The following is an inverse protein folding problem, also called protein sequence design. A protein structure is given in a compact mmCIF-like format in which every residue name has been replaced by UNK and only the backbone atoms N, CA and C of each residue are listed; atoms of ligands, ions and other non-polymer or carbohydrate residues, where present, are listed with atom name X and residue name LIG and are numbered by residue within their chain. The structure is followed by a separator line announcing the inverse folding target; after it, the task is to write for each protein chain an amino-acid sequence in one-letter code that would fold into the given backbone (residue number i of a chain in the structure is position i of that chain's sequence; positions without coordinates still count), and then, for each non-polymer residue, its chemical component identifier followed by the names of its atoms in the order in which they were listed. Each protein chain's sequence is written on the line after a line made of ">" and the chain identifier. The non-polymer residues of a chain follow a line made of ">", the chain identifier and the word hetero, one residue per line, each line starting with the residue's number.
data_IF_613417030823
#
_entry.id   IF_613417030823
#
_cell.length_a   1.000
_cell.length_b   1.000
_cell.length_c   1.000
_cell.angle_alpha   90.00
_cell.angle_beta   90.00
_cell.angle_gamma   90.00
#
_symmetry.space_group_name_H-M   'P 1'
#
loop_
_entity.id
_entity.type
_entity.pdbx_description
1 polymer ?
#
# COMPACT_ATOMS: atom_id res chain seq x y z
N UNK A 1 20.48 33.80 8.26
CA UNK A 1 19.55 32.44 7.62
C UNK A 1 19.36 33.23 6.10
N UNK A 2 19.88 31.54 5.15
CA UNK A 2 19.48 32.06 3.49
C UNK A 2 18.21 31.96 3.26
N UNK A 3 18.16 32.84 2.20
CA UNK A 3 17.19 32.75 1.61
C UNK A 3 16.29 31.84 1.62
N UNK A 4 15.05 31.32 1.83
CA UNK A 4 13.98 30.21 1.63
C UNK A 4 14.11 29.66 0.72
N UNK A 5 14.18 28.15 0.10
CA UNK A 5 14.27 27.79 -1.05
C UNK A 5 12.58 27.70 -2.12
N UNK A 6 13.05 28.54 -3.07
CA UNK A 6 11.40 28.95 -3.71
C UNK A 6 10.44 27.40 -3.84
N UNK A 7 9.23 28.04 -3.94
CA UNK A 7 8.54 26.76 -4.14
C UNK A 7 8.86 26.28 -5.61
N UNK A 8 8.84 25.00 -5.70
CA UNK A 8 8.57 23.66 -7.09
C UNK A 8 7.63 22.90 -7.02
N UNK A 9 6.79 23.71 -7.88
CA UNK A 9 5.53 23.20 -8.79
C UNK A 9 5.96 22.02 -9.44
N UNK A 10 5.03 20.93 -8.85
CA UNK A 10 5.46 19.66 -9.78
C UNK A 10 4.61 19.75 -11.02
N UNK A 11 4.42 20.56 -11.91
CA UNK A 11 3.76 20.59 -13.31
C UNK A 11 4.23 19.41 -14.10
N UNK A 12 4.78 18.39 -14.29
CA UNK A 12 5.10 16.94 -14.98
C UNK A 12 6.06 17.29 -15.92
N UNK A 13 7.04 18.62 -15.76
CA UNK A 13 7.50 19.00 -16.59
C UNK A 13 8.91 17.61 -16.44
N UNK A 14 9.94 17.38 -16.81
CA UNK A 14 10.82 16.58 -16.98
C UNK A 14 12.28 17.37 -15.83
N UNK A 15 12.26 18.48 -15.96
CA UNK A 15 13.13 19.72 -15.21
C UNK A 15 12.56 19.38 -13.79
N UNK A 16 11.22 19.82 -13.57
CA UNK A 16 10.80 19.87 -12.37
C UNK A 16 10.78 18.73 -11.66
N UNK A 17 10.22 17.32 -12.33
CA UNK A 17 10.85 16.13 -11.91
C UNK A 17 11.69 15.24 -11.51
N UNK A 18 12.42 16.38 -12.26
CA UNK A 18 14.33 15.97 -11.42
C UNK A 18 14.58 16.83 -10.23
N UNK A 19 14.18 17.85 -10.58
CA UNK A 19 14.42 19.28 -9.45
C UNK A 19 13.97 18.56 -8.43
N UNK A 20 12.71 17.86 -8.26
CA UNK A 20 11.91 17.54 -7.07
C UNK A 20 12.98 16.16 -6.29
N UNK A 21 13.29 15.55 -7.68
CA UNK A 21 14.14 14.29 -6.81
C UNK A 21 15.45 15.23 -6.48
N UNK A 22 16.41 16.03 -6.63
CA UNK A 22 17.56 16.43 -5.96
C UNK A 22 17.27 16.98 -5.10
N UNK A 23 15.99 17.68 -4.68
CA UNK A 23 15.57 18.69 -3.33
C UNK A 23 15.01 17.45 -2.14
N UNK A 24 14.58 16.17 -3.00
CA UNK A 24 14.57 14.91 -1.70
C UNK A 24 15.58 14.84 -1.17
N UNK A 25 16.71 13.91 -2.44
CA UNK A 25 17.75 13.62 -1.84
C UNK A 25 18.59 14.58 -1.03
N UNK A 26 19.21 16.23 -1.38
CA UNK A 26 19.50 16.97 -0.12
C UNK A 26 19.28 17.05 1.01
N UNK A 27 17.35 16.88 1.11
CA UNK A 27 16.79 17.16 2.52
C UNK A 27 17.21 15.41 3.25
N UNK A 28 17.28 14.40 2.47
CA UNK A 28 17.39 13.20 3.38
C UNK A 28 19.20 13.29 3.91
N UNK A 29 19.73 13.86 2.99
CA UNK A 29 21.14 14.10 3.46
C UNK A 29 21.02 15.32 4.74
N UNK A 30 20.59 16.06 5.23
CA UNK A 30 20.42 16.72 5.93
C UNK A 30 20.95 18.08 5.54
N UNK A 31 21.56 18.51 4.22
CA UNK A 31 22.96 19.12 3.69
C UNK A 31 22.00 20.56 3.54
N UNK A 32 22.66 21.64 4.20
CA UNK A 32 22.50 22.91 3.35
C UNK A 32 23.07 23.30 2.52
N UNK A 33 22.13 24.30 1.50
CA UNK A 33 23.17 24.88 0.19
C UNK A 33 24.83 25.03 0.55
N UNK A 34 25.01 25.67 1.81
CA UNK A 34 26.14 26.57 2.00
C UNK A 34 27.01 25.34 2.77
N UNK A 35 26.55 24.38 3.04
CA UNK A 35 27.51 22.29 3.14
C UNK A 35 27.69 21.85 2.09
N UNK A 36 26.25 22.28 1.00
CA UNK A 36 26.94 21.44 -0.29
C UNK A 36 27.55 22.14 -0.85
N UNK A 37 27.62 23.30 -0.95
CA UNK A 37 28.43 24.60 -1.78
C UNK A 37 30.41 24.05 -1.30
N UNK A 38 30.50 23.95 -0.20
CA UNK A 38 31.50 23.41 0.56
C UNK A 38 31.88 22.44 0.07
N UNK A 39 30.71 21.12 -0.32
CA UNK A 39 31.65 19.53 -0.61
C UNK A 39 31.51 19.63 -1.89
N UNK A 40 30.90 20.41 -2.77
CA UNK A 40 31.12 20.10 -4.13
C UNK A 40 32.16 21.09 -5.12
N UNK A 41 32.66 21.96 -4.05
CA UNK A 41 33.06 23.06 -5.00
C UNK A 41 32.27 23.90 -6.06
N UNK A 42 31.02 23.61 -5.96
CA UNK A 42 30.22 24.43 -6.40
C UNK A 42 29.51 25.61 -5.78
N UNK A 43 29.43 26.90 -6.42
CA UNK A 43 28.20 28.19 -6.38
C UNK A 43 27.12 27.72 -5.20
N UNK A 44 26.62 28.01 -3.90
CA UNK A 44 25.73 27.56 -3.67
C UNK A 44 24.40 28.58 -4.96
N UNK A 45 24.60 29.41 -5.64
CA UNK A 45 23.38 30.16 -6.27
C UNK A 45 23.15 28.66 -8.07
N UNK A 46 24.58 28.11 -7.68
CA UNK A 46 25.12 27.00 -9.09
C UNK A 46 23.66 25.97 -8.85
N UNK A 47 24.16 25.79 -7.14
CA UNK A 47 23.39 24.13 -6.81
C UNK A 47 21.74 24.92 -6.59
N UNK A 48 21.52 26.09 -6.25
CA UNK A 48 19.92 26.19 -6.27
C UNK A 48 19.15 26.09 -7.55
N UNK A 49 19.91 26.69 -8.54
CA UNK A 49 19.53 26.75 -10.13
C UNK A 49 19.49 25.54 -10.10
N UNK A 50 20.39 24.30 -9.95
CA UNK A 50 20.18 23.13 -10.62
C UNK A 50 18.84 22.63 -9.66
N UNK A 51 18.81 23.10 -8.55
CA UNK A 51 17.44 22.45 -7.66
C UNK A 51 16.08 23.33 -8.00
N UNK A 52 16.01 24.44 -8.88
CA UNK A 52 15.20 24.95 -9.59
C UNK A 52 13.97 24.50 -10.24
N UNK A 53 14.12 23.78 -11.16
CA UNK A 53 13.10 22.92 -11.75
C UNK A 53 12.80 23.66 -13.46
N UNK A 54 13.77 25.22 -13.54
CA UNK A 54 13.99 25.76 -14.73
C UNK A 54 14.29 24.47 -16.30
N UNK A 55 15.11 24.08 -15.79
CA UNK A 55 15.93 23.48 -16.51
C UNK A 55 16.63 22.27 -15.85
N UNK A 56 17.01 21.04 -16.84
CA UNK A 56 18.09 20.26 -16.37
C UNK A 56 19.05 20.60 -16.50
N UNK A 57 19.90 20.03 -14.87
CA UNK A 57 21.54 20.33 -14.58
C UNK A 57 22.44 20.21 -15.98
N UNK A 58 23.71 20.17 -15.49
CA UNK A 58 24.49 19.22 -16.26
C UNK A 58 24.73 17.99 -15.27
N UNK A 59 25.86 17.41 -16.08
CA UNK A 59 26.05 15.58 -15.85
C UNK A 59 26.86 16.06 -14.09
N UNK A 60 27.48 16.59 -14.57
CA UNK A 60 28.81 16.85 -13.59
C UNK A 60 28.19 17.74 -12.46
N UNK A 61 26.91 18.56 -12.53
CA UNK A 61 26.59 19.19 -11.03
C UNK A 61 25.79 18.51 -10.42
N UNK A 62 25.11 17.21 -11.18
CA UNK A 62 24.06 16.40 -11.07
C UNK A 62 25.20 15.56 -9.84
N UNK A 63 26.31 14.67 -10.74
CA UNK A 63 26.84 13.81 -9.46
C UNK A 63 27.25 14.33 -8.64
N UNK A 64 28.18 15.46 -8.66
CA UNK A 64 28.63 16.19 -7.69
C UNK A 64 27.42 16.34 -6.54
N UNK A 65 26.63 16.76 -7.07
CA UNK A 65 25.56 17.42 -5.67
C UNK A 65 24.91 15.87 -5.21
N UNK A 66 24.73 14.74 -6.01
CA UNK A 66 24.39 13.65 -6.00
C UNK A 66 25.23 12.85 -4.84
N UNK A 67 26.97 12.66 -5.12
CA UNK A 67 28.15 12.23 -4.15
C UNK A 67 28.16 12.96 -2.91
N UNK A 68 28.01 14.35 -2.80
CA UNK A 68 27.97 14.79 -1.38
C UNK A 68 26.42 14.82 -0.72
N UNK A 69 25.69 14.61 -1.06
CA UNK A 69 24.59 14.17 -0.68
C UNK A 69 24.52 12.58 -0.05
N UNK A 70 25.66 11.95 -0.58
CA UNK A 70 25.67 10.47 -0.04
C UNK A 70 24.92 9.27 -1.17
N UNK A 71 24.26 10.17 -2.20
CA UNK A 71 23.65 9.29 -2.94
C UNK A 71 24.39 8.27 -4.42
N UNK A 72 23.51 7.52 -4.72
CA UNK A 72 24.20 6.47 -6.04
C UNK A 72 24.49 7.48 -7.25
N UNK A 73 25.72 7.52 -7.52
CA UNK A 73 25.79 8.05 -8.80
C UNK A 73 25.42 7.56 -9.95
N UNK A 74 25.84 5.96 -10.07
CA UNK A 74 25.29 5.39 -11.21
C UNK A 74 24.18 5.52 -11.45
N UNK A 75 22.67 4.90 -10.49
CA UNK A 75 21.79 5.26 -10.96
C UNK A 75 21.37 6.96 -10.95
N UNK A 76 21.95 7.79 -10.83
CA UNK A 76 21.11 9.41 -10.39
C UNK A 76 22.14 9.63 -12.07
N UNK A 77 22.97 8.94 -12.72
CA UNK A 77 23.77 9.10 -14.27
C UNK A 77 22.46 8.62 -15.54
N UNK A 78 22.15 7.41 -15.11
CA UNK A 78 21.46 6.77 -15.96
C UNK A 78 19.80 7.55 -15.81
N UNK A 79 19.08 8.27 -14.99
CA UNK A 79 17.98 8.77 -14.73
C UNK A 79 18.50 9.96 -15.47
N UNK A 80 19.25 10.59 -15.34
CA UNK A 80 19.79 12.00 -16.01
C UNK A 80 19.60 11.99 -17.85
N UNK A 81 20.04 10.46 -17.87
CA UNK A 81 20.24 10.41 -19.24
C UNK A 81 19.46 9.59 -20.05
N UNK A 82 18.68 9.06 -19.37
CA UNK A 82 16.75 9.17 -19.84
C UNK A 82 15.81 10.53 -20.00
N UNK A 83 16.14 11.29 -19.64
CA UNK A 83 15.72 12.31 -19.02
C UNK A 83 16.11 13.51 -20.23
N UNK A 84 17.82 13.36 -20.71
CA UNK A 84 18.06 14.16 -21.37
C UNK A 84 17.45 13.75 -23.00
N UNK A 85 17.51 12.21 -23.24
CA UNK A 85 17.28 11.72 -24.60
C UNK A 85 15.69 11.94 -24.62
N UNK A 86 14.58 11.68 -23.74
CA UNK A 86 13.69 12.09 -23.81
C UNK A 86 13.27 13.69 -24.20
N UNK A 87 14.44 14.53 -23.52
CA UNK A 87 14.15 16.02 -23.60
C UNK A 87 14.37 16.90 -24.97
N UNK A 88 15.25 15.86 -25.65
CA UNK A 88 15.87 15.91 -26.77
C UNK A 88 14.86 15.76 -28.17
N UNK A 89 14.18 14.77 -27.71
CA UNK A 89 13.16 14.19 -29.26
C UNK A 89 11.98 15.30 -29.25
N UNK A 90 12.20 16.55 -29.84
CA UNK A 90 10.83 17.00 -29.90
C UNK A 90 9.25 16.29 -30.18
N UNK A 91 8.54 16.43 -29.47
CA UNK A 91 7.41 15.32 -29.09
C UNK A 91 6.84 14.86 -30.38
N UNK A 92 7.47 13.43 -30.98
CA UNK A 92 7.08 12.99 -31.41
C UNK A 92 5.59 12.64 -31.61
N UNK A 93 4.28 13.41 -32.50
CA UNK A 93 3.26 13.00 -32.27
C UNK A 93 3.01 11.29 -32.80
N UNK A 94 2.98 10.45 -31.79
CA UNK A 94 2.76 8.85 -31.98
C UNK A 94 3.59 8.12 -31.22
N UNK A 95 4.30 8.43 -30.56
CA UNK A 95 5.39 7.68 -29.89
C UNK A 95 4.47 6.38 -28.77
N UNK A 96 4.73 5.51 -28.49
CA UNK A 96 3.65 4.54 -27.58
C UNK A 96 4.52 4.27 -26.45
N UNK A 97 3.37 4.19 -25.42
CA UNK A 97 3.66 3.71 -23.99
C UNK A 97 4.82 4.26 -23.36
N UNK A 98 4.53 4.78 -22.05
CA UNK A 98 5.16 5.39 -20.97
C UNK A 98 6.32 4.75 -21.12
N UNK A 99 7.22 6.03 -21.36
CA UNK A 99 9.44 5.79 -21.03
C UNK A 99 9.18 5.49 -19.82
N UNK A 100 9.21 4.71 -19.03
CA UNK A 100 9.66 5.10 -17.38
C UNK A 100 10.55 5.45 -17.11
N UNK A 101 10.41 6.89 -17.09
CA UNK A 101 10.98 7.66 -16.84
C UNK A 101 11.01 8.01 -14.92
N UNK A 102 10.57 6.80 -14.13
CA UNK A 102 10.70 6.57 -12.80
C UNK A 102 11.97 6.47 -12.13
N UNK A 103 12.39 6.96 -11.59
CA UNK A 103 14.17 6.93 -11.04
C UNK A 103 13.87 6.05 -10.24
N UNK A 104 15.06 5.10 -10.48
CA UNK A 104 15.30 3.63 -9.55
C UNK A 104 14.88 3.67 -8.19
N UNK A 105 15.49 4.53 -7.31
CA UNK A 105 15.18 4.92 -6.09
C UNK A 105 14.10 4.99 -5.62
N UNK A 106 13.31 5.47 -6.53
CA UNK A 106 11.31 5.64 -6.42
C UNK A 106 10.70 4.43 -6.22
N UNK A 107 11.55 3.30 -7.11
CA UNK A 107 11.11 2.24 -6.91
C UNK A 107 11.11 1.33 -5.86
N UNK A 108 12.88 1.16 -5.39
CA UNK A 108 13.31 0.86 -3.98
C UNK A 108 12.87 1.53 -2.73
N UNK A 109 12.04 2.51 -2.78
CA UNK A 109 11.73 2.84 -1.98
C UNK A 109 10.02 2.03 -1.42
N UNK A 110 9.71 1.08 -2.29
CA UNK A 110 8.26 0.11 -2.41
C UNK A 110 8.92 -0.83 -1.65
N UNK A 111 8.61 -1.58 -0.72
CA UNK A 111 9.10 -3.01 -0.42
C UNK A 111 8.41 -3.63 -1.18
N UNK A 112 9.30 -5.22 -1.06
CA UNK A 112 8.81 -5.90 -2.61
C UNK A 112 7.41 -6.93 -1.78
N UNK A 113 6.93 -7.37 -2.91
CA UNK A 113 5.33 -7.80 -2.57
C UNK A 113 5.32 -8.71 -1.68
N UNK A 114 5.24 -9.13 -0.29
CA UNK A 114 4.78 -10.62 -0.10
C UNK A 114 4.87 -11.91 -0.47
N UNK A 115 6.05 -12.90 -0.28
CA UNK A 115 6.52 -13.88 -1.26
C UNK A 115 4.82 -14.55 -0.65
N UNK A 116 3.95 -15.10 -1.58
CA UNK A 116 2.90 -16.12 -0.92
C UNK A 116 3.50 -17.67 -0.25
N UNK A 117 3.72 -17.22 1.06
CA UNK A 117 3.70 -18.65 2.06
C UNK A 117 3.41 -19.55 1.35
N UNK A 118 3.70 -20.49 0.70
CA UNK A 118 2.81 -22.07 0.31
C UNK A 118 2.09 -22.32 1.74
N UNK A 119 1.04 -22.90 1.27
CA UNK A 119 0.54 -22.90 2.22
C UNK A 119 1.21 -24.71 3.05
N UNK A 120 1.32 -24.75 4.12
CA UNK A 120 1.83 -26.26 5.01
C UNK A 120 0.05 -26.21 5.63
N UNK A 121 0.13 -27.05 5.01
CA UNK A 121 -1.42 -28.04 5.38
C UNK A 121 -0.41 -28.41 7.16
N UNK A 122 -0.53 -27.67 8.35
CA UNK A 122 -0.76 -28.31 10.03
C UNK A 122 -1.94 -28.87 9.98
N UNK A 123 -2.07 -30.25 10.06
CA UNK A 123 -3.62 -30.71 10.67
C UNK A 123 -3.35 -30.25 12.71
N UNK A 124 -4.52 -29.70 12.92
CA UNK A 124 -4.58 -29.52 14.29
C UNK A 124 -5.07 -30.58 14.71
N UNK A 125 -4.49 -31.53 16.33
CA UNK A 125 -5.17 -32.54 17.09
C UNK A 125 -5.95 -32.33 17.48
N UNK A 126 -6.90 -33.17 18.03
CA UNK A 126 -8.38 -32.95 18.67
C UNK A 126 -7.82 -32.97 20.24
N UNK A 127 -8.46 -31.51 20.92
CA UNK A 127 -8.43 -31.82 22.23
C UNK A 127 -9.63 -33.24 22.94
N UNK A 128 -9.27 -33.26 24.24
CA UNK A 128 -10.18 -34.57 24.85
C UNK A 128 -10.95 -33.64 26.04
N UNK A 129 -12.31 -34.03 25.34
CA UNK A 129 -13.51 -33.76 26.62
C UNK A 129 -13.40 -33.36 27.95
N UNK A 130 -13.89 -32.54 28.73
CA UNK A 130 -13.26 -32.36 30.27
C UNK A 130 -14.59 -32.76 30.83
N UNK A 131 -14.22 -33.92 31.63
CA UNK A 131 -14.74 -34.38 32.91
C UNK A 131 -15.29 -33.72 34.36
N UNK A 132 -16.91 -33.53 33.77
CA UNK A 132 -17.77 -32.56 35.51
C UNK A 132 -17.48 -33.92 36.62
N UNK A 133 -17.15 -33.60 37.79
CA UNK A 133 -17.69 -33.95 38.65
C UNK A 133 -18.12 -32.51 40.22
N UNK A 134 -18.39 -33.57 41.70
CA UNK A 134 -20.02 -33.98 41.75
C UNK A 134 -20.75 -33.02 42.46
N UNK A 135 -22.27 -33.39 42.66
CA UNK A 135 -23.11 -32.67 43.43
C UNK A 135 -22.97 -33.39 44.91
N UNK A 136 -22.87 -32.90 45.65
CA UNK A 136 -23.07 -33.36 47.25
C UNK A 136 -24.62 -32.86 47.70
N UNK A 137 -25.58 -34.11 48.44
CA UNK A 137 -26.35 -33.74 49.38
C UNK A 137 -26.99 -35.18 50.08
N UNK A 138 -26.95 -35.53 51.45
CA UNK A 138 -27.40 -37.21 50.86
C UNK A 138 -26.63 -37.27 52.83
N UNK A 139 -27.87 -37.40 53.69
CA UNK A 139 -27.68 -37.77 55.47
C UNK A 139 -27.48 -38.81 55.40
N UNK A 140 -26.43 -39.67 56.74
CA UNK A 140 -26.50 -40.71 57.51
C UNK A 140 -28.12 -41.38 57.69
N UNK A 141 -28.26 -42.51 58.56
CA UNK A 141 -27.14 -43.51 58.93
C UNK A 141 -27.20 -44.72 58.87
N UNK A 142 -26.22 -45.23 59.42
CA UNK A 142 -25.95 -46.97 60.09
C UNK A 142 -26.09 -48.24 59.35
N UNK A 143 -24.40 -49.12 60.60
CA UNK A 143 -24.62 -49.97 60.35
C UNK A 143 -23.54 -51.26 59.44
N UNK A 144 -22.79 -51.40 59.75
CA UNK A 144 -22.11 -52.82 59.94
C UNK A 144 -21.52 -53.63 58.73
N UNK A 145 -20.24 -54.42 59.41
CA UNK A 145 -19.91 -55.50 59.15
C UNK A 145 -18.71 -55.27 57.75
N UNK A 146 -17.75 -56.07 58.34
CA UNK A 146 -17.01 -56.64 58.07
C UNK A 146 -16.13 -56.93 56.79
N UNK A 147 -14.97 -57.06 56.12
CA UNK A 147 -13.77 -57.99 55.62
C UNK A 147 -14.03 -58.75 54.20
N UNK A 148 -13.30 -58.25 53.21
CA UNK A 148 -12.93 -59.73 52.74
C UNK A 148 -11.94 -59.36 51.28
N UNK A 149 -10.66 -59.50 50.92
CA UNK A 149 -10.38 -60.26 50.22
C UNK A 149 -10.17 -59.69 48.37
N UNK A 150 -9.06 -59.43 48.45
CA UNK A 150 -8.22 -59.57 46.52
C UNK A 150 -8.49 -60.72 46.36
N UNK A 151 -8.13 -61.24 45.28
CA UNK A 151 -7.24 -60.62 44.45
C UNK A 151 -7.30 -61.03 42.79
N UNK A 152 -6.69 -60.28 41.38
CA UNK A 152 -5.68 -60.48 41.24
C UNK A 152 -6.53 -61.77 40.20
N UNK A 153 -6.38 -61.35 38.53
CA UNK A 153 -5.23 -61.49 37.43
C UNK A 153 -5.78 -62.17 36.10
N UNK A 154 -4.35 -61.69 35.22
CA UNK A 154 -4.17 -61.92 33.96
C UNK A 154 -5.28 -62.13 32.86
N UNK A 155 -4.42 -62.43 31.36
CA UNK A 155 -3.59 -61.96 30.57
C UNK A 155 -3.82 -61.66 29.05
N UNK A 156 -3.00 -61.20 28.45
CA UNK A 156 -2.77 -61.54 27.25
C UNK A 156 -3.59 -61.81 25.84
N UNK A 157 -3.78 -61.09 24.77
CA UNK A 157 -3.46 -61.04 23.11
C UNK A 157 -3.19 -62.40 22.98
N UNK A 158 -3.34 -62.78 21.73
CA UNK A 158 -3.83 -62.32 20.36
C UNK A 158 -4.55 -63.16 19.16
N UNK A 159 -5.04 -62.69 18.29
CA UNK A 159 -4.94 -63.41 16.77
C UNK A 159 -5.10 -62.52 15.63
N UNK A 160 -4.15 -63.36 14.34
CA UNK A 160 -4.49 -63.03 12.84
C UNK A 160 -4.94 -64.27 12.29
N UNK A 161 -5.30 -63.60 10.88
CA UNK A 161 -5.58 -64.50 9.29
C UNK A 161 -6.43 -64.16 9.26
N UNK A 162 -6.76 -63.74 7.69
CA UNK A 162 -5.71 -64.54 6.61
C UNK A 162 -6.25 -64.32 5.61
N UNK A 163 -4.84 -64.34 4.02
CA UNK A 163 -5.20 -63.84 2.81
C UNK A 163 -6.08 -64.97 1.36
N UNK A 164 -6.60 -64.25 0.70
CA UNK A 164 -6.65 -65.17 -0.50
C UNK A 164 -7.94 -64.55 -1.55
N UNK A 165 -7.67 -64.63 -2.82
CA UNK A 165 -7.29 -65.28 -3.59
C UNK A 165 -7.53 -64.49 -4.84
N UNK A 166 -7.13 -64.60 -6.28
CA UNK A 166 -7.00 -64.02 -7.36
C UNK A 166 -7.78 -64.44 -8.47
N UNK A 167 -8.17 -63.78 -9.65
CA UNK A 167 -8.19 -64.59 -10.93
C UNK A 167 -9.40 -64.15 -11.54
N UNK A 168 -9.79 -63.64 -13.00
CA UNK A 168 -8.77 -63.84 -14.31
C UNK A 168 -9.87 -63.07 -15.62
N UNK A 169 -9.01 -62.76 -16.39
CA UNK A 169 -9.70 -61.60 -17.42
C UNK A 169 -10.38 -62.52 -18.60
N UNK A 170 -11.66 -61.91 -19.08
CA UNK A 170 -12.20 -62.29 -20.34
C UNK A 170 -12.35 -60.98 -21.47
N UNK A 171 -11.49 -60.82 -22.66
CA UNK A 171 -11.79 -59.64 -23.48
C UNK A 171 -12.76 -60.32 -24.12
N UNK A 172 -13.88 -58.90 -24.59
CA UNK A 172 -14.50 -59.41 -25.95
C UNK A 172 -14.26 -57.66 -26.63
N UNK A 173 -13.76 -58.05 -27.87
CA UNK A 173 -13.46 -57.02 -28.89
C UNK A 173 -15.16 -56.58 -29.65
N UNK A 174 -15.51 -55.63 -29.58
CA UNK A 174 -16.20 -54.98 -30.21
C UNK A 174 -16.34 -53.71 -30.61
N UNK A 175 -16.25 -53.67 -31.98
CA UNK A 175 -15.88 -52.61 -33.16
C UNK A 175 -17.14 -51.95 -33.03
N UNK A 176 -17.47 -50.65 -32.25
CA UNK A 176 -18.96 -50.18 -32.82
C UNK A 176 -18.37 -48.70 -33.05
N UNK A 177 -18.23 -48.66 -34.43
CA UNK A 177 -18.25 -47.07 -35.06
C UNK A 177 -19.79 -46.47 -34.89
N UNK A 178 -19.53 -45.51 -33.58
CA UNK A 178 -21.11 -44.63 -33.36
C UNK A 178 -20.26 -43.19 -33.82
N UNK A 179 -20.40 -42.45 -34.64
CA UNK A 179 -20.43 -41.05 -35.37
C UNK A 179 -20.75 -40.36 -34.24
N UNK A 180 -19.76 -39.33 -33.47
CA UNK A 180 -19.88 -38.28 -32.45
C UNK A 180 -20.41 -37.41 -32.91
N UNK A 181 -21.98 -37.16 -32.78
CA UNK A 181 -22.66 -36.26 -32.94
C UNK A 181 -22.39 -35.27 -31.88
N UNK A 182 -21.66 -34.06 -32.26
CA UNK A 182 -21.44 -33.01 -31.33
C UNK A 182 -23.04 -32.17 -30.73
N UNK A 183 -23.54 -32.65 -29.61
CA UNK A 183 -24.60 -31.67 -28.70
C UNK A 183 -24.08 -30.38 -28.46
N UNK A 184 -24.29 -29.43 -28.88
CA UNK A 184 -23.79 -28.25 -27.93
C UNK A 184 -24.68 -28.23 -27.33
N UNK A 185 -24.26 -28.61 -26.05
CA UNK A 185 -25.26 -28.14 -24.93
C UNK A 185 -24.92 -26.31 -24.67
N UNK A 186 -25.48 -25.91 -25.11
CA UNK A 186 -25.99 -24.47 -24.90
C UNK A 186 -26.07 -24.21 -23.14
N UNK A 187 -25.05 -23.90 -22.93
CA UNK A 187 -24.80 -23.29 -21.26
C UNK A 187 -25.26 -21.88 -21.93
N UNK A 188 -27.02 -21.50 -21.62
CA UNK A 188 -27.62 -20.40 -21.58
C UNK A 188 -26.77 -19.36 -20.08
N UNK A 189 -25.43 -19.66 -19.09
CA UNK A 189 -25.36 -18.74 -18.48
C UNK A 189 -24.45 -17.28 -19.35
N UNK A 190 -25.68 -16.27 -18.67
CA UNK A 190 -24.37 -14.98 -19.22
C UNK A 190 -23.52 -14.85 -18.81
N UNK A 191 -22.58 -14.43 -19.97
CA UNK A 191 -20.94 -14.68 -19.17
C UNK A 191 -20.90 -13.66 -18.22
N UNK A 192 -20.27 -13.75 -17.03
CA UNK A 192 -19.56 -13.10 -15.97
C UNK A 192 -19.68 -11.32 -16.10
N UNK A 193 -20.38 -10.51 -16.20
CA UNK A 193 -20.50 -9.56 -16.32
C UNK A 193 -18.76 -8.67 -16.22
N UNK A 194 -18.60 -8.33 -17.32
CA UNK A 194 -16.66 -8.27 -17.35
C UNK A 194 -17.12 -6.72 -16.33
N UNK A 195 -16.24 -7.07 -15.52
CA UNK A 195 -15.91 -5.92 -14.30
C UNK A 195 -15.07 -5.09 -15.29
N UNK A 196 -15.62 -4.04 -15.72
CA UNK A 196 -14.93 -3.15 -16.40
C UNK A 196 -13.63 -2.52 -15.79
N UNK A 197 -12.45 -3.32 -15.92
CA UNK A 197 -11.16 -2.89 -15.06
C UNK A 197 -10.92 -1.80 -15.29
N UNK A 198 -11.92 -0.49 -14.67
CA UNK A 198 -11.28 0.69 -14.10
C UNK A 198 -10.12 0.50 -13.80
N UNK A 199 -9.20 1.32 -14.80
CA UNK A 199 -7.77 1.67 -14.29
C UNK A 199 -8.10 2.39 -12.68
N UNK A 200 -7.54 2.02 -11.73
CA UNK A 200 -8.10 2.82 -10.59
C UNK A 200 -6.99 4.11 -10.56
N UNK A 201 -7.95 5.21 -10.32
CA UNK A 201 -7.24 6.84 -10.47
C UNK A 201 -6.37 6.37 -9.11
N UNK A 202 -5.36 7.18 -8.86
CA UNK A 202 -4.75 7.66 -7.88
C UNK A 202 -5.11 9.06 -7.96
N UNK A 203 -4.33 9.47 -6.45
CA UNK A 203 -4.32 10.80 -6.13
C UNK A 203 -3.22 10.84 -5.32
N UNK A 204 -3.01 12.43 -5.82
CA UNK A 204 -1.76 12.54 -5.07
C UNK A 204 -2.18 14.06 -3.64
N UNK A 205 -1.49 12.90 -2.33
CA UNK A 205 -1.43 13.55 -1.37
C UNK A 205 -0.87 14.72 -1.12
N UNK A 206 -1.42 15.71 -0.24
CA UNK A 206 -0.92 16.88 0.08
C UNK A 206 -1.64 16.77 1.36
N UNK A 207 -0.17 16.37 2.44
CA UNK A 207 -0.30 16.52 3.75
C UNK A 207 -0.17 18.12 4.56
N UNK A 208 -0.80 19.19 4.13
CA UNK A 208 -0.75 20.38 4.55
C UNK A 208 -1.70 21.69 5.35
N UNK A 209 -1.05 21.83 6.10
CA UNK A 209 -2.08 22.80 6.80
C UNK A 209 -1.84 24.04 6.38
N UNK A 210 -2.71 25.04 5.74
CA UNK A 210 -3.23 26.30 5.65
C UNK A 210 -3.22 27.25 7.13
N UNK A 211 -2.25 28.32 7.03
CA UNK A 211 -1.78 29.17 7.74
C UNK A 211 -2.07 30.55 7.29
N UNK A 212 -2.55 31.28 8.31
CA UNK A 212 -2.34 32.89 8.22
C UNK A 212 -3.41 33.31 7.03
N UNK A 213 -2.85 34.17 6.23
CA UNK A 213 -3.46 34.75 5.05
C UNK A 213 -2.89 33.92 4.00
N UNK A 214 -1.78 33.03 3.33
CA UNK A 214 -1.64 32.81 2.41
C UNK A 214 -0.70 31.55 2.54
N UNK A 215 -0.24 30.79 4.01
CA UNK A 215 0.77 30.08 3.32
C UNK A 215 0.13 28.78 4.05
N UNK A 216 1.17 27.50 3.22
CA UNK A 216 0.92 26.37 3.34
C UNK A 216 1.63 25.44 3.95
N UNK A 217 1.78 24.96 4.64
CA UNK A 217 2.88 24.04 5.21
C UNK A 217 2.65 22.84 5.44
N UNK A 218 3.99 21.54 5.57
CA UNK A 218 3.57 20.83 5.54
C UNK A 218 2.77 20.23 7.45
N UNK A 219 2.05 19.36 7.23
CA UNK A 219 1.79 19.30 8.87
C UNK A 219 2.67 18.49 9.48
N UNK A 220 2.69 18.48 10.82
CA UNK A 220 4.23 18.08 11.52
C UNK A 220 3.83 16.29 11.89
N UNK A 221 2.25 15.87 11.18
CA UNK A 221 1.73 14.88 11.51
C UNK A 221 1.41 13.70 10.33
N UNK A 222 1.83 13.20 9.80
CA UNK A 222 1.71 12.06 8.37
C UNK A 222 -0.03 12.04 8.25
N UNK A 223 -0.51 12.19 7.49
CA UNK A 223 -1.67 12.17 7.03
C UNK A 223 -1.94 10.28 7.28
N UNK A 224 -2.93 9.56 7.47
CA UNK A 224 -3.50 8.26 7.34
C UNK A 224 -4.38 7.48 6.89
N UNK A 225 -4.86 6.22 6.70
CA UNK A 225 -6.19 5.75 6.58
C UNK A 225 -6.78 5.31 7.15
N UNK A 226 -8.39 6.42 7.55
CA UNK A 226 -9.11 6.22 8.67
C UNK A 226 -9.78 4.47 8.03
N UNK A 227 -10.43 4.33 8.94
CA UNK A 227 -11.27 2.53 9.00
C UNK A 227 -13.05 3.12 8.30
N UNK A 228 -13.00 4.37 8.71
CA UNK A 228 -14.38 5.23 8.68
C UNK A 228 -14.32 6.59 8.24
N UNK A 229 -15.04 6.82 7.42
CA UNK A 229 -14.94 8.62 6.96
C UNK A 229 -15.15 9.69 7.95
N UNK A 230 -14.31 9.53 8.76
CA UNK A 230 -14.32 10.56 10.37
C UNK A 230 -13.10 11.06 10.70
N UNK A 231 -13.41 12.19 11.22
CA UNK A 231 -12.67 13.03 11.83
C UNK A 231 -11.98 12.43 12.99
N UNK A 232 -10.92 12.77 13.38
CA UNK A 232 -10.24 12.23 14.09
C UNK A 232 -9.98 11.09 14.75
N UNK A 233 -9.79 10.04 13.73
CA UNK A 233 -9.94 8.91 13.93
C UNK A 233 -9.10 7.98 14.75
N UNK A 234 -7.77 8.46 14.58
CA UNK A 234 -6.55 8.41 15.56
C UNK A 234 -7.00 8.15 17.06
N UNK A 235 -7.38 9.18 17.57
CA UNK A 235 -8.25 9.24 19.11
C UNK A 235 -9.19 8.72 19.30
N UNK A 236 -9.86 8.35 17.65
CA UNK A 236 -11.21 7.45 18.07
C UNK A 236 -10.85 5.41 18.34
N UNK A 237 -9.58 4.90 17.87
CA UNK A 237 -8.93 4.10 17.83
C UNK A 237 -9.38 3.31 16.29
N UNK A 238 -9.61 4.24 15.21
CA UNK A 238 -10.31 3.83 13.66
C UNK A 238 -9.29 3.64 12.67
N UNK A 239 -7.84 4.35 13.20
CA UNK A 239 -6.96 4.34 12.51
C UNK A 239 -6.57 3.17 11.79
N UNK A 240 -6.15 2.79 10.71
CA UNK A 240 -5.15 1.94 10.41
C UNK A 240 -3.75 2.09 10.36
N UNK A 241 -3.08 1.41 10.80
CA UNK A 241 -1.34 1.18 11.32
C UNK A 241 -0.76 0.97 10.24
N UNK A 242 0.35 1.70 9.62
CA UNK A 242 0.95 1.67 8.77
C UNK A 242 0.80 2.07 7.67
N UNK A 243 0.10 3.09 7.51
CA UNK A 243 -0.75 3.96 6.44
C UNK A 243 -0.40 5.49 6.43
N UNK A 244 0.44 5.91 7.09
CA UNK A 244 1.50 7.35 7.46
C UNK A 244 1.65 7.34 6.05
N UNK A 245 1.62 8.80 5.41
CA UNK A 245 1.98 8.87 4.33
C UNK A 245 2.51 10.79 4.94
N UNK A 246 2.74 11.09 3.59
CA UNK A 246 3.47 12.38 3.22
C UNK A 246 3.05 13.19 2.18
N UNK A 247 2.78 14.45 2.21
CA UNK A 247 2.56 14.74 0.65
C UNK A 247 3.97 14.52 -0.21
N UNK A 248 3.24 14.26 -1.34
CA UNK A 248 3.47 13.50 -2.85
C UNK A 248 3.33 11.89 -3.01
N UNK A 249 2.70 11.16 -2.16
CA UNK A 249 2.47 10.31 -2.23
C UNK A 249 0.98 9.90 -3.03
N UNK A 250 1.29 8.90 -3.96
CA UNK A 250 0.26 8.68 -4.80
C UNK A 250 -0.60 7.35 -3.79
N UNK A 251 -2.16 7.63 -4.12
CA UNK A 251 -2.40 6.65 -3.31
C UNK A 251 -3.69 6.11 -4.50
N UNK A 252 -3.98 4.56 -4.69
CA UNK A 252 -4.89 4.56 -5.50
C UNK A 252 -6.11 4.52 -5.05
N UNK A 253 -7.24 5.08 -5.82
CA UNK A 253 -8.97 5.21 -4.80
C UNK A 253 -9.61 4.96 -5.76
N UNK A 254 -10.98 4.32 -5.26
CA UNK A 254 -11.94 3.46 -6.00
C UNK A 254 -12.80 4.08 -5.81
N UNK A 255 -13.49 4.61 -4.99
CA UNK A 255 -14.85 5.63 -4.87
C UNK A 255 -14.73 6.63 -3.98
N UNK A 256 -15.62 7.93 -3.97
CA UNK A 256 -15.83 8.82 -2.51
C UNK A 256 -16.94 8.43 -1.76
N UNK A 257 -17.05 8.44 -0.67
CA UNK A 257 -17.93 8.85 0.23
C UNK A 257 -18.48 9.95 1.02
N UNK A 258 -19.66 10.60 1.50
CA UNK A 258 -19.58 11.48 2.63
C UNK A 258 -19.35 11.08 3.89
N UNK A 259 -18.35 11.91 4.28
CA UNK A 259 -18.13 11.65 5.82
C UNK A 259 -18.59 12.90 7.04
N UNK A 260 -17.48 13.05 8.22
CA UNK A 260 -17.27 13.71 8.67
C UNK A 260 -16.95 14.83 8.15
N UNK A 261 -17.04 16.57 8.52
CA UNK A 261 -16.59 17.50 7.63
C UNK A 261 -15.25 18.09 8.72
N UNK A 262 -14.00 17.95 7.64
CA UNK A 262 -12.76 18.47 8.36
C UNK A 262 -12.30 19.75 7.36
N UNK A 263 -10.96 20.43 7.88
CA UNK A 263 -10.10 21.29 7.50
C UNK A 263 -9.21 21.03 7.58
N UNK A 264 -7.96 21.64 6.74
CA UNK A 264 -6.89 21.81 7.05
C UNK A 264 -6.55 23.64 7.26
N UNK A 265 -7.82 24.78 7.79
CA UNK A 265 -6.87 25.26 8.33
C UNK A 265 -7.17 25.23 9.50
N UNK A 266 -5.29 26.40 9.79
CA UNK A 266 -5.30 26.52 11.18
C UNK A 266 -6.34 27.80 11.89
N UNK A 267 -7.40 27.17 11.94
CA UNK A 267 -8.45 27.92 12.86
C UNK A 267 -7.65 29.29 13.97
N UNK A 268 -6.87 28.96 14.37
CA UNK A 268 -6.21 29.60 15.22
C UNK A 268 -5.27 30.71 14.50
N UNK A 269 -4.80 30.72 13.79
CA UNK A 269 -3.97 31.83 13.09
C UNK A 269 -4.66 32.87 12.17
N UNK A 270 -4.38 33.86 12.31
CA UNK A 270 -5.06 35.59 12.15
C UNK A 270 -5.04 35.52 10.65
N UNK A 271 -6.14 35.82 9.67
CA UNK A 271 -6.20 35.94 8.74
C UNK A 271 -6.10 34.63 7.74
N UNK A 272 -6.73 33.74 8.21
CA UNK A 272 -7.03 32.13 7.60
C UNK A 272 -8.12 31.94 6.75
N UNK A 273 -9.22 33.00 7.09
CA UNK A 273 -10.17 32.92 6.54
C UNK A 273 -10.17 33.38 4.69
N UNK A 274 -9.48 34.06 4.90
CA UNK A 274 -8.96 34.66 3.24
C UNK A 274 -8.05 33.30 2.61
N UNK A 275 -7.20 32.34 3.58
CA UNK A 275 -6.02 32.19 3.13
C UNK A 275 -6.86 31.06 1.45
N UNK A 276 -6.57 31.02 0.12
CA UNK A 276 -6.61 30.42 -1.05
C UNK A 276 -7.28 29.06 -0.77
N UNK A 277 -5.88 28.71 0.12
CA UNK A 277 -5.24 26.99 -0.01
C UNK A 277 -5.96 25.77 1.23
N UNK A 278 -6.84 26.69 2.04
CA UNK A 278 -7.71 26.47 3.26
C UNK A 278 -8.71 26.17 2.54
N UNK A 279 -9.41 24.62 2.83
CA UNK A 279 -10.13 24.00 2.66
C UNK A 279 -11.03 23.04 3.70
N UNK A 280 -12.35 23.07 3.71
CA UNK A 280 -13.34 22.72 4.49
C UNK A 280 -14.20 21.03 3.51
N UNK A 281 -14.20 20.04 3.76
CA UNK A 281 -14.70 18.91 3.18
C UNK A 281 -15.04 18.14 3.80
N UNK A 282 -16.46 17.60 3.10
CA UNK A 282 -16.82 16.36 3.90
C UNK A 282 -16.71 15.10 2.90
N UNK A 283 -15.89 15.22 2.07
CA UNK A 283 -15.56 14.27 0.68
C UNK A 283 -14.30 13.34 1.22
N UNK A 284 -14.47 11.95 1.30
CA UNK A 284 -13.69 11.07 1.76
C UNK A 284 -13.52 10.30 0.60
N UNK A 285 -12.00 9.97 -0.03
CA UNK A 285 -11.36 8.99 -0.81
C UNK A 285 -11.88 8.05 -0.52
N UNK A 286 -12.36 6.85 -0.69
CA UNK A 286 -12.00 5.38 -0.41
C UNK A 286 -10.37 4.89 -1.15
N UNK A 287 -9.34 4.84 -0.04
CA UNK A 287 -7.85 4.33 -0.94
C UNK A 287 -7.68 2.69 -0.59
N UNK A 288 -7.20 2.21 -1.61
CA UNK A 288 -6.82 1.03 -1.50
C UNK A 288 -5.25 0.80 -1.03
N UNK A 289 -4.66 0.01 0.26
CA UNK A 289 -3.41 0.15 0.49
C UNK A 289 -2.70 -0.97 -0.03
N UNK A 290 -1.11 -0.59 -0.10
CA UNK A 290 -0.69 -1.68 -1.19
C UNK A 290 -0.41 -3.29 -0.66
N UNK A 291 -0.71 -3.16 0.77
CA UNK A 291 -0.88 -4.75 1.64
C UNK A 291 -2.50 -5.26 1.08
N UNK A 292 -3.45 -4.26 0.77
CA UNK A 292 -4.49 -4.67 0.20
C UNK A 292 -6.14 -4.58 0.82
N UNK A 293 -5.32 -3.90 2.04
CA UNK A 293 -6.70 -2.72 3.19
C UNK A 293 -6.93 -1.74 2.12
N UNK A 294 -8.08 -1.39 2.53
CA UNK A 294 -9.05 -0.39 2.20
C UNK A 294 -9.17 0.68 3.47
N UNK A 295 -9.17 1.50 3.28
CA UNK A 295 -9.81 2.99 4.52
C UNK A 295 -10.13 4.32 3.27
N UNK A 296 -10.13 5.49 4.17
CA UNK A 296 -10.45 6.59 3.87
C UNK A 296 -9.60 7.66 3.98
N UNK A 297 -9.60 8.39 3.38
CA UNK A 297 -8.41 9.56 2.92
C UNK A 297 -9.40 10.77 3.28
N UNK A 298 -9.38 11.76 3.66
CA UNK A 298 -10.33 12.94 3.75
C UNK A 298 -9.59 13.68 2.37
N UNK A 299 -10.59 14.40 1.81
CA UNK A 299 -10.37 15.37 0.67
C UNK A 299 -9.43 16.55 0.99
N UNK A 300 -9.45 16.70 1.88
CA UNK A 300 -8.45 17.68 2.48
C UNK A 300 -6.90 17.51 2.94
N UNK A 301 -6.74 16.30 2.55
CA UNK A 301 -5.00 15.90 2.74
C UNK A 301 -5.39 15.43 0.92
N UNK A 302 -5.77 15.72 -0.05
CA UNK A 302 -5.06 15.58 -1.16
C UNK A 302 -5.03 17.12 -2.42
N UNK A 303 -3.66 16.71 -3.21
CA UNK A 303 -3.53 18.15 -3.57
C UNK A 303 -5.11 18.54 -4.71
N UNK A 304 -4.92 20.26 -4.84
CA UNK A 304 -6.14 20.84 -5.42
C UNK A 304 -7.20 20.31 -6.18
N UNK A 305 -5.86 20.18 -6.89
CA UNK A 305 -6.55 19.06 -9.04
C UNK A 305 -7.03 17.71 -9.15
N UNK A 306 -7.37 16.99 -7.78
CA UNK A 306 -7.70 15.66 -6.83
C UNK A 306 -8.70 15.98 -6.31
N UNK A 307 -9.02 16.95 -6.23
CA UNK A 307 -10.58 17.46 -5.26
C UNK A 307 -11.40 17.30 -6.39
N UNK A 308 -12.95 17.57 -5.70
CA UNK A 308 -14.15 17.13 -6.19
C UNK A 308 -14.66 15.67 -7.08
N UNK A 309 -14.82 14.66 -6.23
CA UNK A 309 -14.21 13.55 -6.23
C UNK A 309 -14.73 12.72 -7.55
N UNK A 310 -13.45 13.61 -8.30
CA UNK A 310 -12.22 12.93 -9.52
C UNK A 310 -13.15 11.89 -10.18
N UNK A 311 -14.42 12.38 -10.86
CA UNK A 311 -15.69 11.50 -11.56
C UNK A 311 -15.44 10.10 -11.18
N UNK A 312 -15.12 9.47 -10.03
CA UNK A 312 -15.20 8.25 -9.50
C UNK A 312 -16.60 8.28 -8.96
N UNK A 313 -17.37 6.64 -8.91
CA UNK A 313 -18.65 6.64 -8.51
C UNK A 313 -18.73 6.76 -6.32
N UNK A 314 -19.88 6.95 -6.21
CA UNK A 314 -19.90 6.83 -4.60
C UNK A 314 -19.98 5.31 -4.61
N UNK A 315 -18.63 5.39 -3.36
CA UNK A 315 -19.53 3.91 -2.47
C UNK A 315 -20.78 4.20 -1.86
#
# INVERSE_FOLDING_TARGET
>A
MGRPEGSLERDGSLATEFAYWLRDLRNRSGLTYEQLSRRTGYGKSTLQEAAAGRRLPTLDVTLAFVKACDGDEDAWRDYWTRLKRASGQGRPSGAPESLDLTPPWAAAARPPPPERRRAQTEREPAEPAYADAPSRTGDEPAAGGVEGHAPASRRSLPARWGSGATATAVLVVSVAVVGFVAFADADDRPPPAQATSATPKALLVQNKVAIGPSDLVEDRTPAYLSAEPAARCAARGCKLDDTEMWSGTLVPVTCWVTGTEVTNRDTTSAGIAQNPNGVTSRLWYRVVWPDGRAGFLAEIYVAPEYRGGLALPAC
#
